data_IF_101359663426
#
_entry.id   IF_101359663426
#
_cell.length_a   1.000
_cell.length_b   1.000
_cell.length_c   1.000
_cell.angle_alpha   90.00
_cell.angle_beta   90.00
_cell.angle_gamma   90.00
#
_symmetry.space_group_name_H-M   'P 1'
#
loop_
_entity.id
_entity.type
_entity.pdbx_description
1 polymer ?
#
# COMPACT_ATOMS: atom_id res chain seq x y z
N UNK A 1 19.09 3.59 43.73
CA UNK A 1 18.38 3.93 43.03
C UNK A 1 17.55 3.81 41.77
N UNK A 2 18.15 2.46 40.96
CA UNK A 2 18.14 2.24 40.12
C UNK A 2 16.65 2.76 38.90
N UNK A 3 15.64 2.49 39.60
CA UNK A 3 14.42 3.13 38.87
C UNK A 3 14.13 4.08 38.67
N UNK A 4 14.48 5.12 39.47
CA UNK A 4 14.41 6.61 39.05
C UNK A 4 15.07 7.58 38.01
N UNK A 5 16.34 6.84 37.39
CA UNK A 5 17.30 6.99 36.10
C UNK A 5 16.16 6.54 34.95
N UNK A 6 15.53 5.49 35.13
CA UNK A 6 14.80 4.75 33.54
C UNK A 6 13.52 5.75 33.43
N UNK A 7 12.96 6.43 34.68
CA UNK A 7 11.67 7.02 34.58
C UNK A 7 11.96 8.41 33.82
N UNK A 8 13.18 9.50 33.91
CA UNK A 8 13.86 10.71 33.37
C UNK A 8 14.15 10.40 32.08
N UNK A 9 14.34 8.86 31.39
CA UNK A 9 14.64 8.73 29.90
C UNK A 9 13.17 8.97 29.36
N UNK A 10 12.41 8.13 29.75
CA UNK A 10 11.05 8.05 29.38
C UNK A 10 10.46 9.39 29.01
N UNK A 11 10.56 10.22 29.91
CA UNK A 11 10.21 11.40 29.80
C UNK A 11 10.95 12.60 28.96
N UNK A 12 11.92 12.25 28.94
CA UNK A 12 13.08 13.05 27.51
C UNK A 12 12.68 12.59 26.37
N UNK A 13 12.31 11.41 26.05
CA UNK A 13 11.71 11.25 24.60
C UNK A 13 10.23 11.81 24.54
N UNK A 14 9.36 11.25 25.23
CA UNK A 14 8.05 12.10 25.05
C UNK A 14 8.17 13.62 24.84
N UNK A 15 9.28 14.43 25.51
CA UNK A 15 9.28 15.94 24.88
C UNK A 15 9.60 16.18 23.93
N UNK A 16 10.64 15.43 23.05
CA UNK A 16 11.20 15.17 21.82
C UNK A 16 9.94 14.95 20.67
N UNK A 17 9.33 14.15 20.88
CA UNK A 17 8.12 13.56 20.31
C UNK A 17 7.20 14.66 20.41
N UNK A 18 6.76 15.43 20.99
CA UNK A 18 5.93 16.48 21.22
C UNK A 18 5.94 17.48 20.65
N UNK A 19 7.21 18.28 19.95
CA UNK A 19 7.32 19.29 19.28
C UNK A 19 8.00 19.06 17.78
N UNK A 20 7.58 17.98 17.40
CA UNK A 20 7.42 18.20 15.91
C UNK A 20 5.67 17.98 15.29
N UNK A 21 4.93 17.75 16.30
CA UNK A 21 3.77 17.02 16.02
C UNK A 21 2.42 18.09 15.75
N UNK A 22 2.44 19.06 15.59
CA UNK A 22 1.34 19.68 15.60
C UNK A 22 0.72 20.40 13.86
N UNK A 23 1.61 20.56 12.70
CA UNK A 23 1.30 20.83 11.56
C UNK A 23 1.34 19.98 10.19
N UNK A 24 1.56 18.89 10.31
CA UNK A 24 1.94 18.35 9.29
C UNK A 24 -0.09 17.27 9.57
N UNK A 25 -0.44 17.64 10.38
CA UNK A 25 -1.65 16.03 10.14
C UNK A 25 -2.97 16.58 9.50
N UNK A 26 -2.27 18.36 8.81
CA UNK A 26 -4.04 18.97 8.27
C UNK A 26 -4.12 18.85 7.04
N UNK A 27 -3.26 18.58 6.29
CA UNK A 27 -3.28 18.19 4.50
C UNK A 27 -2.99 16.87 3.91
N UNK A 28 -3.27 16.18 3.86
CA UNK A 28 -3.81 15.22 2.80
C UNK A 28 -4.63 15.99 1.91
N UNK A 29 -3.78 16.58 1.49
CA UNK A 29 -4.45 17.22 -0.22
C UNK A 29 -5.64 15.67 -0.34
N UNK A 30 -6.87 16.61 -0.73
CA UNK A 30 -7.61 15.42 -1.49
C UNK A 30 -7.29 14.68 -2.58
N UNK A 31 -6.55 15.19 -3.30
CA UNK A 31 -5.81 14.06 -4.44
C UNK A 31 -4.63 12.86 -3.93
N UNK A 32 -4.01 13.30 -2.79
CA UNK A 32 -3.46 11.79 -2.12
C UNK A 32 -4.33 10.78 -1.96
N UNK A 33 -5.82 10.65 -1.44
CA UNK A 33 -6.48 9.56 -1.76
C UNK A 33 -6.61 8.93 -2.46
N UNK A 34 -7.02 10.19 -3.55
CA UNK A 34 -7.52 9.56 -5.24
C UNK A 34 -6.40 8.54 -5.78
N UNK A 35 -4.61 9.55 -5.83
CA UNK A 35 -3.57 8.29 -6.07
C UNK A 35 -3.71 6.86 -5.66
N UNK A 36 -3.72 6.93 -3.65
CA UNK A 36 -3.78 5.97 -3.32
C UNK A 36 -4.66 4.69 -3.85
N UNK A 37 -5.88 5.12 -3.48
CA UNK A 37 -7.21 4.68 -3.59
C UNK A 37 -7.05 3.64 -5.04
N UNK A 38 -6.04 4.39 -6.16
CA UNK A 38 -5.99 4.26 -7.88
C UNK A 38 -5.13 2.93 -7.54
N UNK A 39 -3.93 3.01 -6.78
CA UNK A 39 -3.18 2.16 -6.73
C UNK A 39 -3.33 0.86 -5.81
N UNK A 40 -4.07 1.11 -4.85
CA UNK A 40 -4.97 0.13 -4.16
C UNK A 40 -5.93 -0.64 -4.76
N UNK A 41 -6.51 -0.46 -6.05
CA UNK A 41 -7.27 -1.18 -6.72
C UNK A 41 -6.83 -1.45 -7.56
N UNK A 42 -5.81 -1.00 -8.02
CA UNK A 42 -4.85 -1.93 -9.64
C UNK A 42 -4.03 -3.10 -8.37
N UNK A 43 -3.79 -2.89 -7.62
CA UNK A 43 -3.26 -4.21 -7.16
C UNK A 43 -4.76 -5.18 -6.07
N UNK A 44 -5.59 -4.98 -5.45
CA UNK A 44 -6.52 -5.97 -4.92
C UNK A 44 -8.03 -5.76 -5.45
N UNK A 45 -8.06 -4.56 -6.34
CA UNK A 45 -9.27 -4.46 -6.83
C UNK A 45 -9.53 -4.96 -8.47
N UNK A 46 -10.69 -5.19 -8.28
CA UNK A 46 -11.56 -5.32 -9.45
C UNK A 46 -12.66 -4.85 -10.17
N UNK A 47 -13.02 -4.45 -10.93
CA UNK A 47 -14.26 -3.32 -11.67
C UNK A 47 -14.76 -4.78 -12.37
N UNK A 48 -16.00 -5.58 -12.57
CA UNK A 48 -16.76 -6.17 -13.58
C UNK A 48 -18.15 -6.17 -13.73
N UNK A 49 -18.57 -6.84 -14.72
CA UNK A 49 -20.16 -6.31 -15.28
C UNK A 49 -20.43 -7.86 -15.14
N UNK A 50 -21.56 -8.00 -14.57
CA UNK A 50 -22.13 -9.34 -13.82
C UNK A 50 -22.80 -9.60 -15.45
N UNK A 51 -23.28 -11.08 -15.54
CA UNK A 51 -24.30 -11.75 -16.84
C UNK A 51 -25.43 -10.75 -16.74
N UNK A 52 -25.88 -10.44 -15.37
CA UNK A 52 -27.08 -9.29 -15.10
C UNK A 52 -27.42 -8.03 -15.44
N UNK A 53 -25.87 -7.71 -16.72
CA UNK A 53 -25.73 -6.33 -16.88
C UNK A 53 -25.31 -5.16 -15.57
N UNK A 54 -24.96 -5.82 -14.14
CA UNK A 54 -25.30 -5.14 -13.14
C UNK A 54 -23.14 -4.88 -13.06
N UNK A 55 -22.50 -3.42 -12.99
CA UNK A 55 -21.43 -3.42 -12.52
C UNK A 55 -21.04 -4.05 -10.74
N UNK A 56 -20.07 -4.10 -10.56
CA UNK A 56 -19.42 -4.03 -9.31
C UNK A 56 -18.14 -3.59 -9.35
N UNK A 57 -17.56 -2.44 -8.70
CA UNK A 57 -16.17 -2.49 -8.21
C UNK A 57 -16.41 -2.82 -7.01
N UNK A 58 -15.37 -3.86 -6.85
CA UNK A 58 -14.73 -4.75 -5.54
C UNK A 58 -13.09 -4.63 -5.46
N UNK A 59 -12.72 -4.43 -3.80
CA UNK A 59 -11.37 -4.43 -3.31
C UNK A 59 -11.82 -5.38 -1.79
N UNK A 60 -10.33 -6.14 -2.06
CA UNK A 60 -10.44 -7.43 -1.14
C UNK A 60 -9.27 -6.99 -0.30
N UNK A 61 -9.63 -7.08 1.05
CA UNK A 61 -8.66 -7.04 2.23
C UNK A 61 -8.53 -7.90 2.92
N UNK A 62 -7.33 -7.99 3.68
CA UNK A 62 -7.47 -8.86 5.12
C UNK A 62 -8.52 -8.56 6.14
N UNK A 63 -9.01 -9.36 6.65
CA UNK A 63 -10.08 -9.44 8.04
C UNK A 63 -9.27 -8.25 8.95
N UNK A 64 -8.05 -7.87 9.43
CA UNK A 64 -7.23 -6.85 10.00
C UNK A 64 -7.63 -5.60 9.49
N UNK A 65 -7.66 -5.54 8.37
CA UNK A 65 -7.70 -4.36 7.78
C UNK A 65 -9.22 -3.44 7.36
N UNK A 66 -10.20 -4.21 7.77
CA UNK A 66 -11.29 -3.89 8.12
C UNK A 66 -11.97 -2.07 8.51
N UNK A 67 -10.97 -1.49 9.08
CA UNK A 67 -11.48 -0.06 9.56
C UNK A 67 -10.90 0.53 8.51
N UNK A 68 -10.09 -0.05 7.67
CA UNK A 68 -9.65 0.87 6.08
C UNK A 68 -11.07 1.00 5.29
N UNK A 69 -11.52 -0.29 5.04
CA UNK A 69 -12.73 -0.66 4.15
C UNK A 69 -13.94 -0.14 4.81
N UNK A 70 -14.10 -0.33 5.96
CA UNK A 70 -15.25 0.76 6.40
C UNK A 70 -14.95 2.42 6.48
N UNK A 71 -13.66 2.36 6.60
CA UNK A 71 -13.47 4.60 6.38
C UNK A 71 -13.58 4.61 4.63
N UNK A 72 -13.24 3.72 3.68
CA UNK A 72 -13.42 4.17 2.37
C UNK A 72 -14.97 3.92 1.91
N UNK A 73 -16.10 2.86 3.32
CA UNK A 73 -17.26 2.79 2.56
C UNK A 73 -17.86 3.99 2.72
N UNK A 74 -17.35 4.78 3.84
CA UNK A 74 -17.94 6.04 4.51
C UNK A 74 -17.84 7.02 3.65
N UNK A 75 -16.44 7.27 2.88
CA UNK A 75 -16.34 8.18 2.02
C UNK A 75 -17.07 7.84 0.41
N UNK A 76 -17.24 6.94 0.18
CA UNK A 76 -17.72 7.04 -0.87
C UNK A 76 -19.19 6.76 -0.84
N UNK A 77 -19.96 6.34 0.59
CA UNK A 77 -21.23 6.28 0.38
C UNK A 77 -21.73 5.15 -0.01
N UNK A 78 -22.90 4.91 -0.94
CA UNK A 78 -23.56 3.40 -0.81
C UNK A 78 -22.80 2.37 -1.28
N UNK A 79 -22.25 1.51 -0.36
CA UNK A 79 -21.80 -0.04 -0.85
C UNK A 79 -21.47 -0.94 0.84
N UNK A 80 -21.42 -1.81 0.40
CA UNK A 80 -21.12 -3.21 1.64
C UNK A 80 -20.05 -3.82 1.20
N UNK A 81 -19.90 -4.35 2.98
CA UNK A 81 -19.03 -5.58 3.05
C UNK A 81 -19.03 -6.72 3.01
N UNK A 82 -18.61 -7.70 2.28
CA UNK A 82 -18.61 -9.28 2.49
C UNK A 82 -17.30 -9.49 2.92
N UNK A 83 -17.84 -10.23 3.89
CA UNK A 83 -17.20 -11.53 4.76
C UNK A 83 -16.87 -12.59 3.92
N UNK A 84 -15.67 -13.40 3.76
CA UNK A 84 -15.08 -14.46 2.87
C UNK A 84 -15.13 -15.89 4.13
N UNK A 85 -14.97 -16.83 3.21
CA UNK A 85 -14.69 -17.96 3.94
C UNK A 85 -12.99 -17.79 4.79
N UNK A 86 -12.51 -17.33 3.99
CA UNK A 86 -11.05 -16.79 4.28
C UNK A 86 -10.82 -15.97 5.40
N UNK A 87 -9.44 -15.00 6.07
CA UNK A 87 -9.48 -13.95 6.57
C UNK A 87 -9.29 -13.27 5.83
N UNK A 88 -10.35 -12.67 5.01
CA UNK A 88 -10.78 -12.06 3.92
C UNK A 88 -12.18 -11.04 3.69
N UNK A 89 -12.29 -9.86 3.76
CA UNK A 89 -13.23 -8.93 3.25
C UNK A 89 -13.44 -8.66 2.14
N UNK A 90 -14.52 -8.10 1.00
CA UNK A 90 -14.39 -7.24 0.46
C UNK A 90 -15.26 -6.23 0.21
N UNK A 91 -14.92 -5.06 -0.20
CA UNK A 91 -15.88 -4.03 0.41
C UNK A 91 -16.33 -3.62 -1.79
N UNK A 92 -17.35 -3.48 -1.18
CA UNK A 92 -18.41 -3.48 -2.96
C UNK A 92 -18.99 -2.33 -3.24
N UNK A 93 -18.95 -1.56 -4.55
CA UNK A 93 -19.57 -0.54 -4.73
C UNK A 93 -20.54 -1.56 -5.77
N UNK A 94 -21.76 -1.08 -6.02
CA UNK A 94 -22.37 -1.31 -6.94
C UNK A 94 -23.23 0.11 -6.98
N UNK A 95 -24.00 0.90 -6.42
CA UNK A 95 -24.51 2.18 -6.90
C UNK A 95 -24.03 2.98 -6.95
N UNK A 96 -24.84 3.38 -8.79
CA UNK A 96 -24.73 4.72 -9.23
C UNK A 96 -24.00 5.57 -9.07
N UNK A 97 -24.57 6.24 -7.70
CA UNK A 97 -24.15 8.08 -7.17
C UNK A 97 -22.79 7.43 -6.55
N UNK A 98 -22.48 5.98 -6.35
CA UNK A 98 -20.65 5.59 -5.40
C UNK A 98 -20.02 5.98 -6.37
N UNK A 99 -20.71 5.04 -7.46
CA UNK A 99 -19.76 4.20 -8.48
C UNK A 99 -19.34 6.00 -9.51
N UNK A 100 -20.24 6.61 -9.75
CA UNK A 100 -19.95 7.98 -10.21
C UNK A 100 -19.05 9.00 -9.71
N UNK A 101 -18.52 9.07 -7.98
CA UNK A 101 -17.82 9.38 -7.12
C UNK A 101 -16.31 8.68 -7.39
N UNK A 102 -16.30 7.44 -7.34
CA UNK A 102 -14.67 6.80 -8.13
C UNK A 102 -15.08 6.88 -8.84
N UNK A 103 -15.62 6.78 -9.44
CA UNK A 103 -14.71 7.43 -11.49
C UNK A 103 -14.17 8.72 -11.01
N UNK A 104 -14.73 9.66 -10.61
CA UNK A 104 -14.83 11.04 -10.63
C UNK A 104 -13.37 11.42 -9.99
N UNK A 105 -13.13 10.43 -9.07
CA UNK A 105 -11.57 10.33 -8.42
C UNK A 105 -10.46 9.34 -9.21
N UNK A 106 -10.66 8.51 -9.78
CA UNK A 106 -9.93 7.46 -10.21
C UNK A 106 -9.38 7.84 -11.66
N UNK A 107 -10.31 8.40 -12.59
CA UNK A 107 -10.09 8.42 -14.33
C UNK A 107 -8.75 9.29 -14.24
N UNK A 108 -7.87 9.02 -14.96
CA UNK A 108 -6.75 9.89 -15.33
C UNK A 108 -5.75 9.40 -13.93
N UNK A 109 -5.88 8.78 -13.11
CA UNK A 109 -4.97 7.76 -12.06
C UNK A 109 -4.17 6.66 -11.98
N UNK A 110 -5.24 5.75 -13.19
CA UNK A 110 -4.27 4.57 -13.24
C UNK A 110 -2.97 4.68 -13.77
N UNK A 111 -2.16 3.21 -13.72
CA UNK A 111 -1.33 3.10 -13.97
C UNK A 111 -0.50 2.07 -14.60
N UNK A 112 -1.50 1.31 -14.60
CA UNK A 112 -1.60 -0.35 -14.99
C UNK A 112 -2.04 -0.71 -15.85
N UNK A 113 -2.19 -2.01 -17.01
CA UNK A 113 -3.01 -2.61 -17.21
C UNK A 113 -4.49 -2.70 -17.38
N UNK A 114 -4.55 -2.64 -15.67
CA UNK A 114 -6.31 -2.51 -15.40
C UNK A 114 -6.84 -1.00 -15.59
N UNK A 115 -6.14 -0.61 -16.43
CA UNK A 115 -7.17 0.75 -16.69
C UNK A 115 -8.10 0.28 -17.68
N UNK A 116 -8.33 -0.44 -18.32
CA UNK A 116 -9.46 -1.32 -19.29
C UNK A 116 -10.77 -2.13 -18.13
N UNK A 117 -9.97 -2.05 -17.24
CA UNK A 117 -11.54 -2.34 -16.27
C UNK A 117 -12.55 -0.95 -15.80
N UNK A 118 -11.75 -0.17 -15.76
CA UNK A 118 -12.31 1.40 -15.45
C UNK A 118 -12.62 1.94 -16.59
N UNK A 119 -12.24 2.04 -17.68
CA UNK A 119 -12.73 2.36 -18.91
C UNK A 119 -13.83 1.20 -19.32
N UNK A 120 -13.91 0.03 -19.31
CA UNK A 120 -15.46 -0.50 -19.25
C UNK A 120 -16.65 -0.10 -18.31
N UNK A 121 -16.21 0.45 -17.27
CA UNK A 121 -17.03 1.30 -16.26
C UNK A 121 -17.46 2.36 -16.54
N UNK A 122 -16.70 3.37 -17.21
CA UNK A 122 -17.33 4.64 -17.61
C UNK A 122 -18.37 4.26 -19.19
N UNK A 123 -17.49 3.28 -19.77
CA UNK A 123 -18.48 2.90 -20.82
C UNK A 123 -19.91 2.77 -20.09
N UNK A 124 -19.96 1.64 -19.42
CA UNK A 124 -21.23 1.18 -19.05
C UNK A 124 -22.19 1.99 -17.75
N UNK A 125 -21.53 3.41 -17.86
CA UNK A 125 -21.77 4.19 -17.00
C UNK A 125 -22.66 5.84 -17.90
N UNK A 126 -22.09 5.45 -18.79
CA UNK A 126 -22.45 6.62 -20.40
C UNK A 126 -23.46 5.91 -20.88
N UNK A 127 -23.25 4.61 -21.24
CA UNK A 127 -24.33 3.77 -21.84
C UNK A 127 -25.67 3.96 -21.16
N UNK A 128 -25.53 3.30 -19.53
CA UNK A 128 -27.10 3.44 -18.98
C UNK A 128 -27.65 4.32 -18.52
N UNK A 129 -26.61 5.78 -17.89
CA UNK A 129 -27.13 6.83 -17.35
C UNK A 129 -27.06 7.95 -18.12
N UNK A 130 -26.93 8.09 -19.44
CA UNK A 130 -27.17 8.82 -20.25
C UNK A 130 -26.09 10.35 -19.60
N UNK A 131 -24.31 9.72 -19.39
CA UNK A 131 -23.48 10.22 -18.73
C UNK A 131 -22.20 10.60 -20.48
N UNK A 132 -21.86 11.37 -19.98
CA UNK A 132 -20.57 12.25 -21.10
C UNK A 132 -19.32 11.97 -20.23
N UNK A 133 -18.92 10.84 -19.26
CA UNK A 133 -17.68 10.93 -18.69
C UNK A 133 -16.30 10.45 -19.81
N UNK A 134 -15.71 11.31 -20.43
CA UNK A 134 -14.01 11.09 -20.97
C UNK A 134 -13.32 10.31 -20.24
N UNK A 135 -12.86 9.25 -21.46
CA UNK A 135 -11.75 8.17 -20.93
C UNK A 135 -10.15 8.97 -20.89
N UNK A 136 -9.95 9.09 -19.59
CA UNK A 136 -8.44 9.77 -19.43
C UNK A 136 -7.32 8.63 -19.49
N UNK A 137 -6.18 9.06 -19.89
CA UNK A 137 -5.54 7.78 -20.41
C UNK A 137 -4.89 7.79 -18.70
N UNK A 138 -3.69 6.55 -19.11
CA UNK A 138 -2.94 6.49 -17.92
C UNK A 138 -1.94 7.75 -17.13
N UNK A 139 -1.91 7.82 -15.95
CA UNK A 139 -1.19 8.89 -14.74
C UNK A 139 0.71 8.43 -15.46
N UNK A 140 1.03 9.21 -15.86
CA UNK A 140 2.94 8.87 -16.14
C UNK A 140 3.16 9.64 -14.80
N UNK A 141 3.01 11.17 -14.06
CA UNK A 141 3.41 11.64 -13.16
C UNK A 141 4.54 10.85 -12.47
N UNK A 142 5.73 11.73 -12.03
CA UNK A 142 7.04 11.18 -11.40
C UNK A 142 6.04 10.68 -10.26
N UNK A 143 6.88 8.77 -9.24
CA UNK A 143 6.16 8.46 -8.28
C UNK A 143 6.24 9.07 -7.34
N UNK A 144 7.31 9.52 -6.73
CA UNK A 144 7.31 10.77 -5.52
C UNK A 144 6.22 11.97 -5.77
N UNK A 145 5.63 12.72 -6.65
CA UNK A 145 4.90 13.55 -6.68
C UNK A 145 2.44 13.04 -6.00
N UNK A 146 3.00 11.67 -5.32
CA UNK A 146 1.31 11.23 -5.36
C UNK A 146 1.40 10.15 -4.42
N UNK A 147 0.81 9.70 -4.05
CA UNK A 147 0.66 8.38 -3.23
C UNK A 147 0.62 7.13 -3.67
N UNK A 148 0.34 6.68 -5.80
CA UNK A 148 -0.29 5.60 -5.94
C UNK A 148 0.53 4.70 -5.63
N UNK A 149 1.79 4.92 -5.03
CA UNK A 149 2.75 3.39 -4.84
C UNK A 149 2.47 2.88 -3.78
N UNK A 150 1.86 4.31 -2.68
CA UNK A 150 1.55 3.86 -1.21
C UNK A 150 0.56 2.72 -1.31
N UNK A 151 -0.40 3.13 -2.60
CA UNK A 151 -1.46 2.43 -2.74
C UNK A 151 -1.01 0.80 -3.38
N UNK A 152 -0.68 0.69 -4.43
CA UNK A 152 0.00 0.12 -4.91
C UNK A 152 0.80 -1.12 -3.96
N UNK A 153 1.90 -1.03 -2.74
CA UNK A 153 2.07 -1.18 -1.96
C UNK A 153 1.27 -1.98 -0.80
N UNK A 154 0.49 -1.40 -0.49
CA UNK A 154 -0.48 -1.61 0.33
C UNK A 154 -1.47 -2.77 -0.18
N UNK A 155 -1.32 -2.71 -1.41
CA UNK A 155 -2.10 -4.44 -1.76
C UNK A 155 -0.92 -5.51 -2.59
N UNK A 156 0.27 -4.94 -2.91
CA UNK A 156 1.17 -6.76 -3.11
C UNK A 156 2.28 -6.71 -2.43
N UNK A 157 2.78 -5.42 -1.98
CA UNK A 157 3.87 -4.64 -0.89
C UNK A 157 4.19 -5.39 0.40
N UNK A 158 5.35 -5.74 0.91
CA UNK A 158 5.43 -6.75 1.98
C UNK A 158 7.19 -6.38 2.46
N UNK A 159 7.23 -6.45 3.76
CA UNK A 159 8.32 -5.71 4.96
C UNK A 159 8.38 -6.91 5.76
N UNK A 160 9.75 -7.58 5.84
CA UNK A 160 10.42 -8.61 6.26
C UNK A 160 11.71 -7.88 7.03
N UNK A 161 11.93 -8.69 8.32
CA UNK A 161 13.06 -8.61 8.74
C UNK A 161 14.16 -10.22 9.03
N UNK A 162 14.96 -10.26 8.23
CA UNK A 162 15.77 -11.39 8.46
C UNK A 162 16.38 -11.41 9.65
N UNK A 163 16.49 -11.81 10.73
CA UNK A 163 17.10 -12.05 12.13
C UNK A 163 18.08 -13.58 11.95
N UNK A 164 18.74 -13.70 11.80
CA UNK A 164 19.77 -15.34 11.59
C UNK A 164 21.21 -14.97 12.09
N UNK A 165 21.73 -15.78 12.29
CA UNK A 165 23.18 -15.83 12.94
C UNK A 165 23.92 -15.30 11.96
N UNK A 166 23.75 -15.59 10.77
CA UNK A 166 24.84 -15.14 9.42
C UNK A 166 24.59 -13.58 9.24
N UNK A 167 23.45 -13.20 9.55
CA UNK A 167 22.86 -11.41 8.98
C UNK A 167 21.88 -11.34 9.71
N UNK A 168 21.64 -10.08 9.98
CA UNK A 168 20.43 -9.44 10.31
C UNK A 168 20.30 -8.34 9.37
N UNK A 169 19.07 -8.07 8.47
CA UNK A 169 18.75 -7.57 7.32
C UNK A 169 16.88 -6.81 7.20
N UNK A 170 17.32 -5.99 6.89
CA UNK A 170 15.69 -5.49 6.52
C UNK A 170 15.47 -5.87 4.70
N UNK A 171 14.24 -6.26 4.50
CA UNK A 171 13.83 -6.36 3.45
C UNK A 171 12.85 -6.05 2.81
N UNK A 172 12.50 -5.81 1.42
CA UNK A 172 11.41 -5.24 0.96
C UNK A 172 10.97 -5.96 -0.30
N UNK A 173 9.78 -6.52 -0.46
CA UNK A 173 9.53 -6.67 -2.03
C UNK A 173 7.84 -6.32 -2.59
N UNK A 174 7.95 -6.42 -3.46
CA UNK A 174 6.64 -6.02 -4.25
C UNK A 174 6.70 -7.13 -5.67
N UNK A 175 5.93 -8.20 -5.43
CA UNK A 175 5.68 -9.15 -6.71
C UNK A 175 4.19 -8.60 -7.16
N UNK A 176 4.80 -8.55 -8.28
CA UNK A 176 3.20 -8.57 -9.70
C UNK A 176 3.00 -9.78 -11.03
N UNK A 177 2.10 -9.66 -11.07
CA UNK A 177 2.33 -10.93 -12.75
C UNK A 177 2.48 -10.21 -13.47
N UNK A 178 3.58 -10.83 -14.45
CA UNK A 178 3.92 -9.98 -15.60
C UNK A 178 2.72 -9.87 -16.59
N UNK A 179 1.70 -10.83 -16.73
CA UNK A 179 1.18 -10.76 -17.72
C UNK A 179 -0.47 -10.27 -17.68
N UNK A 180 -0.73 -8.86 -17.75
CA UNK A 180 -2.69 -8.93 -17.55
C UNK A 180 -3.50 -9.62 -18.05
N UNK A 181 -4.27 -10.88 -17.15
CA UNK A 181 -5.01 -11.69 -18.46
C UNK A 181 -5.88 -11.24 -18.85
N UNK A 182 -6.52 -10.13 -18.84
CA UNK A 182 -7.62 -9.43 -19.98
C UNK A 182 -7.01 -9.15 -20.90
N UNK A 183 -5.73 -8.16 -20.84
CA UNK A 183 -5.71 -7.44 -21.67
C UNK A 183 -4.56 -8.01 -22.65
N UNK A 184 -3.61 -8.50 -22.02
CA UNK A 184 -2.49 -9.79 -22.31
C UNK A 184 -1.61 -8.60 -22.36
N UNK A 185 -1.21 -7.08 -22.00
CA UNK A 185 -0.30 -6.29 -22.03
C UNK A 185 0.27 -6.40 -20.72
N UNK A 186 2.01 -6.42 -20.80
CA UNK A 186 2.43 -6.31 -19.77
C UNK A 186 2.46 -5.44 -18.47
N UNK A 187 2.81 -5.62 -17.33
CA UNK A 187 3.05 -4.70 -15.92
C UNK A 187 4.36 -3.90 -16.37
N UNK A 188 5.51 -4.32 -17.11
CA UNK A 188 6.76 -4.59 -16.97
C UNK A 188 7.11 -2.92 -17.06
N UNK A 189 6.20 -2.36 -17.87
CA UNK A 189 6.64 -0.42 -17.88
C UNK A 189 6.64 0.24 -16.42
N UNK A 190 5.59 -0.06 -15.77
CA UNK A 190 5.43 0.44 -14.17
C UNK A 190 6.07 -0.59 -13.23
N UNK A 191 6.24 -1.51 -13.85
CA UNK A 191 7.32 -2.17 -12.55
C UNK A 191 9.12 -1.75 -12.66
N UNK A 192 9.08 -1.75 -13.77
CA UNK A 192 10.13 -1.10 -14.59
C UNK A 192 10.42 0.70 -13.86
N UNK A 193 9.61 1.23 -13.99
CA UNK A 193 9.48 2.33 -13.63
C UNK A 193 9.94 2.59 -11.53
N UNK A 194 9.01 1.67 -10.77
CA UNK A 194 9.27 1.45 -9.55
C UNK A 194 10.78 0.80 -9.46
N UNK A 195 10.87 0.40 -10.27
CA UNK A 195 12.42 -0.40 -9.99
C UNK A 195 13.45 0.14 -10.10
N UNK A 196 13.25 1.63 -11.23
CA UNK A 196 14.40 2.40 -11.11
C UNK A 196 14.15 3.73 -10.03
N UNK A 197 12.87 3.84 -9.85
CA UNK A 197 12.84 4.62 -8.20
C UNK A 197 13.32 4.21 -7.32
N UNK A 198 13.18 3.36 -7.06
CA UNK A 198 13.91 2.20 -5.63
C UNK A 198 15.33 2.06 -5.70
N UNK A 199 16.03 2.49 -7.11
CA UNK A 199 17.38 2.19 -7.39
C UNK A 199 17.45 0.68 -6.82
N UNK A 200 17.02 0.03 -7.73
CA UNK A 200 17.04 -1.61 -7.54
C UNK A 200 16.92 -2.43 -9.42
N UNK A 201 17.48 -3.54 -9.56
CA UNK A 201 16.87 -3.95 -10.43
C UNK A 201 15.73 -4.60 -10.68
N UNK A 202 14.80 -4.63 -11.83
CA UNK A 202 13.91 -5.43 -12.03
C UNK A 202 14.17 -7.05 -12.08
N UNK A 203 13.88 -7.75 -11.26
CA UNK A 203 13.94 -9.40 -11.30
C UNK A 203 12.69 -9.86 -11.48
N UNK A 204 12.93 -11.27 -12.23
CA UNK A 204 11.41 -11.86 -12.94
C UNK A 204 11.93 -13.41 -11.69
N UNK A 205 10.36 -13.57 -11.69
CA UNK A 205 10.58 -15.18 -11.23
C UNK A 205 9.88 -15.56 -12.38
N UNK A 206 10.02 -16.69 -13.02
CA UNK A 206 9.63 -17.56 -13.79
C UNK A 206 9.23 -18.93 -13.14
N UNK A 207 7.80 -19.34 -13.35
CA UNK A 207 7.16 -20.88 -13.31
C UNK A 207 6.99 -21.29 -14.67
N UNK A 208 6.61 -22.23 -14.18
CA UNK A 208 6.70 -23.32 -15.42
C UNK A 208 5.80 -23.01 -16.62
N UNK A 209 4.79 -22.25 -16.14
CA UNK A 209 4.23 -21.87 -17.43
C UNK A 209 4.37 -19.73 -17.56
N UNK A 210 4.94 -19.37 -18.51
CA UNK A 210 4.90 -17.52 -18.59
C UNK A 210 3.81 -17.27 -18.11
N UNK A 211 2.81 -17.51 -18.05
CA UNK A 211 1.40 -16.38 -17.71
C UNK A 211 1.35 -16.63 -15.81
N UNK A 212 2.36 -17.31 -15.49
CA UNK A 212 2.35 -17.48 -14.16
C UNK A 212 3.81 -17.27 -13.74
N UNK A 213 4.40 -16.58 -14.22
CA UNK A 213 5.68 -15.68 -14.41
C UNK A 213 5.54 -14.18 -13.48
N UNK A 214 6.40 -13.46 -12.47
CA UNK A 214 6.04 -12.38 -11.64
C UNK A 214 7.45 -11.69 -12.04
N UNK A 215 6.82 -10.56 -12.33
CA UNK A 215 8.04 -9.59 -11.79
C UNK A 215 8.25 -9.42 -10.23
N UNK A 216 9.48 -8.97 -10.02
CA UNK A 216 9.93 -8.57 -8.44
C UNK A 216 10.74 -8.05 -8.43
N UNK A 217 10.06 -6.68 -7.60
CA UNK A 217 11.31 -6.06 -6.86
C UNK A 217 11.57 -6.13 -5.92
N UNK A 218 12.83 -6.13 -4.97
CA UNK A 218 13.86 -6.50 -4.30
C UNK A 218 14.85 -5.79 -3.30
N UNK A 219 14.06 -5.31 -2.16
CA UNK A 219 14.87 -3.88 -1.95
C UNK A 219 15.76 -4.49 -0.52
N UNK A 220 16.94 -4.77 -0.48
CA UNK A 220 17.62 -5.04 0.34
C UNK A 220 19.12 -4.07 0.73
N UNK A 221 19.44 -3.25 -0.42
CA UNK A 221 20.69 -2.10 0.23
C UNK A 221 20.64 -1.34 0.76
N UNK A 222 21.29 -0.45 1.46
CA UNK A 222 20.91 0.85 2.30
C UNK A 222 20.24 2.37 1.74
N UNK A 223 21.13 2.18 0.68
CA UNK A 223 20.32 3.16 -0.32
C UNK A 223 18.85 3.26 -1.00
N UNK A 224 18.73 1.75 -1.74
CA UNK A 224 17.21 1.77 -1.74
C UNK A 224 16.00 2.15 -0.48
N UNK A 225 16.39 1.22 0.24
CA UNK A 225 15.62 1.07 1.51
C UNK A 225 15.40 2.66 1.96
N UNK A 226 16.34 3.72 2.03
CA UNK A 226 15.91 5.13 2.47
C UNK A 226 15.10 5.61 1.34
N UNK A 227 15.37 5.38 0.24
CA UNK A 227 14.70 5.82 -0.77
C UNK A 227 13.35 5.58 -0.91
N UNK A 228 13.03 4.23 -0.66
CA UNK A 228 11.30 3.70 -0.17
C UNK A 228 10.83 4.82 1.18
N UNK A 229 11.75 4.39 2.52
CA UNK A 229 11.58 5.22 3.24
C UNK A 229 11.23 6.52 3.15
N UNK A 230 11.73 7.31 2.43
CA UNK A 230 11.63 9.25 2.25
C UNK A 230 10.02 8.80 1.31
N UNK A 231 10.05 7.95 0.26
CA UNK A 231 8.41 7.87 -0.01
C UNK A 231 7.87 7.78 0.85
N UNK A 232 7.93 6.58 1.76
CA UNK A 232 6.22 6.21 2.66
C UNK A 232 6.28 7.16 3.80
N UNK A 233 7.39 7.66 4.15
CA UNK A 233 7.46 8.87 5.39
C UNK A 233 6.35 10.16 4.31
N UNK A 234 6.08 10.75 3.00
CA UNK A 234 5.83 12.04 2.67
C UNK A 234 4.00 11.07 1.97
N UNK A 235 4.03 9.66 1.69
CA UNK A 235 3.22 8.91 1.46
C UNK A 235 3.17 7.81 2.35
N UNK A 236 2.05 8.31 3.07
CA UNK A 236 1.85 6.76 4.41
C UNK A 236 1.01 5.81 3.48
N UNK A 237 1.07 4.40 3.90
CA UNK A 237 0.49 3.47 3.74
C UNK A 237 -0.75 3.26 4.71
N UNK A 238 -2.15 3.32 4.23
CA UNK A 238 -2.94 3.46 4.90
C UNK A 238 -3.72 1.71 5.58
N UNK A 239 -3.22 1.18 5.16
CA UNK A 239 -3.72 -0.50 5.87
C UNK A 239 -2.46 -0.49 7.30
N UNK A 240 -2.83 -1.87 7.53
CA UNK A 240 -2.11 -2.27 8.88
C UNK A 240 -0.65 -2.14 8.31
N UNK A 241 -0.06 -2.40 7.59
CA UNK A 241 0.78 -2.60 6.97
C UNK A 241 1.80 -1.00 6.99
N UNK A 242 1.07 -0.22 7.51
CA UNK A 242 1.59 1.15 7.85
C UNK A 242 2.40 0.46 9.12
N UNK A 243 1.71 -0.50 10.32
CA UNK A 243 2.61 -0.56 11.19
C UNK A 243 3.17 -1.14 11.55
N UNK A 244 3.70 -2.44 9.80
CA UNK A 244 4.61 -3.59 9.71
C UNK A 244 5.74 -2.47 9.65
N UNK A 245 5.66 -1.48 8.22
CA UNK A 245 6.48 -0.05 7.46
C UNK A 245 6.97 0.51 9.40
N UNK A 246 6.40 0.75 10.07
CA UNK A 246 6.90 1.60 11.39
C UNK A 246 8.49 0.59 12.00
N UNK A 247 8.17 -0.34 12.27
CA UNK A 247 8.54 -1.16 13.17
C UNK A 247 9.75 -1.86 12.18
N UNK A 248 9.13 -2.06 10.68
CA UNK A 248 10.49 -2.60 9.67
C UNK A 248 11.73 -1.11 9.93
N UNK A 249 11.10 0.17 9.74
CA UNK A 249 12.16 1.18 9.73
C UNK A 249 12.24 1.41 11.10
N UNK A 250 12.10 1.24 12.09
CA UNK A 250 12.95 1.52 13.57
C UNK A 250 13.98 0.12 13.37
N UNK A 251 13.80 -1.05 12.78
CA UNK A 251 14.64 -1.80 12.93
C UNK A 251 15.90 -1.93 12.17
N UNK A 252 15.75 -0.87 10.56
CA UNK A 252 16.33 -0.56 9.62
C UNK A 252 17.32 1.20 10.44
N UNK A 253 16.86 1.75 11.28
CA UNK A 253 17.35 2.79 12.06
C UNK A 253 18.53 2.06 12.34
N UNK A 254 18.52 1.17 13.15
CA UNK A 254 19.47 0.09 14.05
C UNK A 254 20.46 -0.58 13.50
N UNK A 255 20.08 -1.03 11.81
CA UNK A 255 20.98 -1.37 11.06
C UNK A 255 21.80 -0.53 10.49
N UNK A 256 21.27 0.58 10.53
CA UNK A 256 22.02 2.01 9.89
C UNK A 256 23.22 1.94 10.66
N UNK A 257 23.02 2.55 12.19
CA UNK A 257 23.53 2.85 12.75
C UNK A 257 24.96 2.12 13.21
N UNK A 258 24.71 1.01 13.01
CA UNK A 258 25.25 -0.57 12.94
C UNK A 258 25.36 -1.12 14.83
N UNK A 259 24.30 -0.40 15.02
CA UNK A 259 24.59 -0.70 16.63
C UNK A 259 23.46 -2.44 16.64
N UNK A 260 22.56 -3.27 15.91
CA UNK A 260 22.84 -4.52 15.80
C UNK A 260 23.72 -5.00 15.84
N UNK A 261 24.76 -5.29 16.29
CA UNK A 261 25.77 -5.75 16.71
C UNK A 261 25.93 -6.00 18.47
N UNK A 262 25.29 -5.45 19.01
CA UNK A 262 24.97 -5.04 20.35
C UNK A 262 24.02 -5.67 20.93
N UNK A 263 24.06 -6.98 21.94
CA UNK A 263 22.90 -7.03 22.60
C UNK A 263 21.47 -6.31 22.37
N UNK A 264 21.79 -4.82 23.26
CA UNK A 264 20.42 -4.31 23.07
C UNK A 264 19.92 -4.05 21.93
N UNK A 265 20.65 -3.96 20.31
CA UNK A 265 20.39 -3.57 19.24
C UNK A 265 19.77 -5.02 18.63
N UNK A 266 19.99 -6.18 19.08
CA UNK A 266 19.45 -7.30 18.64
C UNK A 266 18.48 -7.30 19.22
N UNK A 267 18.16 -7.25 20.69
CA UNK A 267 16.80 -7.24 21.12
C UNK A 267 15.62 -5.90 20.78
N UNK A 268 16.13 -5.11 20.04
CA UNK A 268 15.02 -3.95 19.66
C UNK A 268 15.09 -4.72 18.32
N UNK A 269 15.58 -5.06 17.47
CA UNK A 269 15.59 -5.84 16.27
C UNK A 269 14.65 -6.83 16.55
N UNK A 270 14.74 -7.61 17.69
CA UNK A 270 13.87 -8.55 17.43
C UNK A 270 12.70 -8.11 18.13
N UNK A 271 12.40 -7.40 19.19
CA UNK A 271 10.92 -7.22 19.47
C UNK A 271 10.35 -6.26 18.26
N UNK A 272 10.78 -5.42 17.41
CA UNK A 272 9.90 -5.14 15.93
C UNK A 272 9.63 -5.95 15.16
N UNK A 273 10.75 -6.74 15.20
CA UNK A 273 10.28 -8.18 13.71
C UNK A 273 8.84 -9.07 14.39
N UNK A 274 9.23 -9.39 15.99
CA UNK A 274 7.82 -10.35 16.27
C UNK A 274 6.28 -8.95 16.41
N UNK A 275 7.07 -7.66 16.48
CA UNK A 275 5.49 -7.14 16.32
C UNK A 275 5.25 -6.62 15.08
N UNK A 276 5.11 -7.47 13.32
CA UNK A 276 5.36 -7.42 12.49
C UNK A 276 4.43 -8.46 12.03
N UNK A 277 3.54 -7.90 10.55
CA UNK A 277 3.14 -9.17 9.90
C UNK A 277 2.16 -10.33 10.46
N UNK A 278 2.44 -10.96 10.43
CA UNK A 278 1.00 -11.94 11.49
C UNK A 278 1.68 -12.51 12.62
N UNK A 279 2.89 -11.69 13.27
CA UNK A 279 2.71 -12.11 15.03
C UNK A 279 2.40 -10.57 15.32
N UNK A 280 1.48 -9.75 14.45
CA UNK A 280 1.32 -8.37 15.24
C UNK A 280 -0.07 -9.05 15.78
N UNK A 281 -0.32 -8.57 17.66
CA UNK A 281 -1.62 -8.86 17.77
C UNK A 281 -2.74 -7.51 18.18
N UNK A 282 -1.61 -6.20 18.24
CA UNK A 282 -2.17 -4.80 18.11
C UNK A 282 -2.14 -4.42 17.44
N UNK A 283 -3.69 -3.75 16.80
CA UNK A 283 -3.46 -2.52 15.54
C UNK A 283 -4.18 -1.41 16.24
N UNK A 284 -3.16 -0.17 16.28
CA UNK A 284 -3.63 1.33 16.46
C UNK A 284 -3.74 1.87 14.62
N UNK A 285 -5.23 2.41 14.78
CA UNK A 285 -5.45 3.25 13.58
C UNK A 285 -5.07 4.56 13.55
N UNK A 286 -4.99 5.25 14.57
CA UNK A 286 -4.45 7.02 14.40
C UNK A 286 -3.85 6.97 13.25
N UNK A 287 -3.25 6.86 12.52
CA UNK A 287 -2.99 7.06 11.11
C UNK A 287 -3.72 7.48 9.53
N UNK A 288 -5.12 6.69 10.43
CA UNK A 288 -6.07 6.77 9.31
C UNK A 288 -6.67 7.50 8.95
N UNK A 289 -6.37 8.92 8.67
CA UNK A 289 -6.81 10.16 9.03
C UNK A 289 -6.99 10.76 8.08
N UNK A 290 -7.88 10.05 6.55
CA UNK A 290 -8.72 10.95 5.62
C UNK A 290 -10.37 11.49 5.34
#
# INVERSE_FOLDING_TARGET
NKKGKILNKYSLIKKYSSTINTNIATTIKKDNLSFYLAGLIEGDGYISITNQNRIILGITFNIKDKPLADKLLNVFGKGYIVERQTNSIELRFSDVSSLKKIIMVLNGKFRTPKIDQLYKLIDWMNKNHSLCIPKLPIDNSPLNNNSWLAGFIDADGSFYIRFSIKQIICKFSLEQRMIYPKTKESFEIILNYISLFLNVKLAIRSRLNYKDSYYIIRVENQHSIQNLIDYLDNYPLLSSKYLDYLEWKKAFIVIKNKNHFSEEGKILILVAKNSMNNNRNYFNWDHLKF
#
